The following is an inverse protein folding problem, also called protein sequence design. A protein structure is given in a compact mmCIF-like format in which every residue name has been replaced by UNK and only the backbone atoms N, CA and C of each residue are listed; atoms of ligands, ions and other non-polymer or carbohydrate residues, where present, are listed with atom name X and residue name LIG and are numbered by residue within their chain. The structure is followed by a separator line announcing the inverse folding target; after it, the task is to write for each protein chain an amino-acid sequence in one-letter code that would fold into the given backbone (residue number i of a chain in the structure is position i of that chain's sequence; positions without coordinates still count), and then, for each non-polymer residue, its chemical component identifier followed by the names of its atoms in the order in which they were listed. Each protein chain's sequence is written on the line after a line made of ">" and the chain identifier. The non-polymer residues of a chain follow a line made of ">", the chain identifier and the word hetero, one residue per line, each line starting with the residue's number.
data_IF_212704706236
#
_entry.id   IF_212704706236
#
_cell.length_a   1.000
_cell.length_b   1.000
_cell.length_c   1.000
_cell.angle_alpha   90.00
_cell.angle_beta   90.00
_cell.angle_gamma   90.00
#
_symmetry.space_group_name_H-M   'P 1'
#
loop_
_entity.id
_entity.type
_entity.pdbx_description
1 polymer ?
#
# COMPACT_ATOMS: atom_id res chain seq x y z
N UNK A 1 22.94 27.84 3.67
CA UNK A 1 22.97 26.71 4.52
C UNK A 1 22.21 25.90 3.91
N UNK A 2 22.66 24.48 3.26
CA UNK A 2 21.63 23.31 3.26
C UNK A 2 20.75 23.31 4.43
N UNK A 3 19.59 22.88 4.25
CA UNK A 3 18.84 22.63 5.71
C UNK A 3 19.17 21.04 5.68
N UNK A 4 19.09 20.36 6.75
CA UNK A 4 19.16 19.73 7.13
C UNK A 4 18.09 18.29 6.84
N UNK A 5 18.42 17.41 6.28
CA UNK A 5 17.25 16.51 5.61
C UNK A 5 16.05 15.92 6.38
N UNK A 6 15.15 15.91 5.87
CA UNK A 6 14.03 15.28 7.04
C UNK A 6 14.12 13.99 7.12
N UNK A 7 14.27 13.45 7.93
CA UNK A 7 14.37 11.66 7.98
C UNK A 7 12.50 11.23 8.93
N UNK A 8 12.45 9.68 8.18
CA UNK A 8 10.70 9.71 8.41
C UNK A 8 11.23 7.86 8.86
N UNK A 9 10.44 7.44 9.83
CA UNK A 9 10.05 6.03 9.43
C UNK A 9 9.26 5.35 9.53
N UNK A 10 8.89 4.39 9.25
CA UNK A 10 7.46 3.65 8.11
C UNK A 10 6.99 2.62 9.27
N UNK A 11 6.46 2.40 10.18
CA UNK A 11 5.39 1.70 10.45
C UNK A 11 4.62 0.73 10.21
N UNK A 12 4.64 -0.75 9.28
CA UNK A 12 3.96 -1.08 8.67
C UNK A 12 3.89 -2.24 8.90
N UNK A 13 1.85 -2.95 8.52
CA UNK A 13 1.91 -4.74 8.68
C UNK A 13 3.31 -5.18 7.86
N UNK A 14 2.79 -6.61 8.62
CA UNK A 14 3.48 -7.89 7.88
C UNK A 14 3.19 -8.11 6.44
N UNK A 15 2.36 -7.21 5.86
CA UNK A 15 1.71 -7.22 4.79
C UNK A 15 2.60 -6.21 3.91
N UNK A 16 3.29 -5.43 4.20
CA UNK A 16 3.91 -4.33 3.82
C UNK A 16 3.45 -3.29 3.78
N UNK A 17 1.75 -3.15 4.31
CA UNK A 17 0.76 -1.56 4.58
C UNK A 17 1.89 -0.64 5.01
N UNK A 18 2.06 0.31 4.86
CA UNK A 18 2.14 1.48 5.95
C UNK A 18 1.06 2.28 6.71
N UNK A 19 1.17 1.78 8.04
CA UNK A 19 0.44 2.04 9.49
C UNK A 19 0.19 3.57 9.60
N UNK A 20 1.67 4.01 9.70
CA UNK A 20 1.76 5.31 10.33
C UNK A 20 3.36 5.49 10.18
N UNK A 21 3.71 6.69 10.12
CA UNK A 21 5.15 7.05 9.70
C UNK A 21 5.25 8.06 10.77
N UNK A 22 6.70 8.38 11.60
CA UNK A 22 7.29 9.16 12.41
C UNK A 22 8.13 9.91 12.19
N UNK A 23 8.48 11.25 12.92
CA UNK A 23 9.98 11.81 12.31
C UNK A 23 11.13 11.29 13.79
N UNK A 24 12.01 12.27 13.43
CA UNK A 24 13.21 11.86 14.29
C UNK A 24 12.72 12.00 15.64
N UNK A 25 11.56 12.61 16.50
CA UNK A 25 11.40 13.29 17.81
C UNK A 25 10.15 11.78 18.21
N UNK A 26 10.02 11.14 17.38
CA UNK A 26 9.16 10.29 17.36
C UNK A 26 7.77 10.53 17.14
N UNK A 27 7.35 11.50 16.99
CA UNK A 27 6.07 12.18 16.60
C UNK A 27 5.61 11.74 15.54
N UNK A 28 4.03 11.50 15.29
CA UNK A 28 3.44 10.57 14.19
C UNK A 28 3.05 12.12 13.05
N UNK A 29 3.47 11.91 12.08
CA UNK A 29 3.85 12.81 10.55
C UNK A 29 2.02 12.72 10.01
N UNK A 30 2.07 11.23 9.93
CA UNK A 30 0.95 10.37 9.14
C UNK A 30 0.57 9.00 9.42
N UNK A 31 -0.86 8.55 9.78
CA UNK A 31 -1.74 7.77 10.20
C UNK A 31 -2.68 7.41 8.90
N UNK A 32 -2.56 5.89 8.47
CA UNK A 32 -3.53 5.55 7.67
C UNK A 32 -3.78 4.22 8.18
N UNK A 33 -5.58 4.37 8.67
CA UNK A 33 -5.92 2.89 8.17
C UNK A 33 -6.63 2.20 7.08
N UNK A 34 -6.03 1.34 7.01
CA UNK A 34 -6.48 0.75 5.75
C UNK A 34 -7.58 -0.72 6.05
N UNK A 35 -8.32 -1.20 4.88
CA UNK A 35 -9.03 -1.75 4.87
C UNK A 35 -7.80 -3.27 4.10
N UNK A 36 -8.33 -4.45 4.29
CA UNK A 36 -8.07 -5.79 3.65
C UNK A 36 -7.15 -6.06 2.83
N UNK A 37 -7.83 -5.18 1.46
CA UNK A 37 -7.44 -5.00 0.15
C UNK A 37 -6.66 -3.55 0.16
N UNK A 38 -6.24 -3.42 0.79
CA UNK A 38 -5.81 -2.05 0.66
C UNK A 38 -6.03 -0.59 0.18
N UNK A 39 -7.46 -0.50 0.93
CA UNK A 39 -8.07 0.97 0.32
C UNK A 39 -7.89 1.61 1.82
N UNK A 40 -7.56 3.02 1.65
CA UNK A 40 -7.49 3.39 2.79
C UNK A 40 -8.75 3.86 3.37
N UNK A 41 -9.20 3.58 4.15
CA UNK A 41 -10.16 4.42 4.81
C UNK A 41 -10.28 5.35 5.90
N UNK A 42 -9.42 5.08 6.17
CA UNK A 42 -8.71 6.89 7.15
C UNK A 42 -7.41 7.58 7.08
N UNK A 43 -7.50 8.84 7.05
CA UNK A 43 -5.61 9.33 6.94
C UNK A 43 -5.73 10.56 7.74
N UNK A 44 -5.46 10.70 8.58
CA UNK A 44 -5.00 11.62 9.76
C UNK A 44 -3.49 12.10 9.39
N UNK A 45 -3.88 13.46 9.49
CA UNK A 45 -2.39 14.14 9.38
C UNK A 45 -1.71 14.93 10.39
N UNK A 46 -1.38 14.64 11.62
CA UNK A 46 -1.29 15.48 13.18
C UNK A 46 -1.16 16.63 12.88
N UNK A 47 -0.20 17.19 12.01
CA UNK A 47 0.70 18.63 11.59
C UNK A 47 0.60 19.23 10.97
N UNK A 48 0.27 20.78 10.99
CA UNK A 48 0.56 21.57 10.31
C UNK A 48 1.19 21.05 8.64
N UNK A 49 2.28 20.64 8.62
CA UNK A 49 3.08 19.96 7.48
C UNK A 49 2.36 19.12 7.01
N UNK A 50 1.51 19.14 5.90
CA UNK A 50 0.74 18.33 4.62
C UNK A 50 1.76 16.92 4.56
N UNK A 51 2.20 15.98 5.36
CA UNK A 51 3.18 14.78 4.71
C UNK A 51 2.40 13.74 4.14
N UNK A 52 2.16 14.19 2.83
CA UNK A 52 1.24 13.16 2.19
C UNK A 52 1.28 12.10 1.67
N UNK A 53 1.38 10.86 2.58
CA UNK A 53 2.01 9.48 2.15
C UNK A 53 1.17 8.27 0.93
N UNK A 54 1.84 8.04 0.01
CA UNK A 54 0.94 7.48 -0.76
C UNK A 54 1.86 6.24 -1.44
N UNK A 55 2.73 5.44 -0.42
CA UNK A 55 3.16 4.38 -0.17
C UNK A 55 1.73 3.36 0.08
N UNK A 56 0.79 2.14 -0.49
CA UNK A 56 0.28 1.61 0.08
C UNK A 56 0.70 -0.43 0.15
N UNK A 57 0.31 -0.86 -0.17
CA UNK A 57 0.85 -3.03 -0.18
C UNK A 57 2.04 -2.76 -1.42
N UNK A 58 2.97 -3.88 -0.26
CA UNK A 58 4.60 -3.82 -1.10
C UNK A 58 4.63 -3.84 -2.75
N UNK A 59 4.69 -2.69 -2.97
CA UNK A 59 5.32 -2.55 -4.86
C UNK A 59 4.10 -1.47 -4.97
N UNK A 60 3.06 -0.85 -4.28
CA UNK A 60 1.78 -0.44 -4.58
C UNK A 60 2.00 1.37 -4.36
N UNK A 61 1.50 2.29 -5.49
CA UNK A 61 1.70 3.49 -4.71
C UNK A 61 0.15 3.96 -5.02
N UNK A 62 -0.21 4.68 -4.15
CA UNK A 62 -1.62 5.27 -4.71
C UNK A 62 -1.38 6.53 -5.56
N UNK A 63 -2.87 6.40 -6.44
CA UNK A 63 -2.75 7.61 -7.58
C UNK A 63 -3.65 7.99 -6.79
N UNK A 64 -3.89 9.67 -6.05
CA UNK A 64 -4.98 9.96 -5.26
C UNK A 64 -6.01 10.69 -6.38
N UNK A 65 -5.36 10.86 -7.88
CA UNK A 65 -6.90 11.56 -8.74
C UNK A 65 -7.71 10.23 -8.72
N UNK A 66 -7.22 9.18 -9.21
CA UNK A 66 -7.99 7.83 -9.75
C UNK A 66 -8.59 7.01 -8.38
N UNK A 67 -7.74 7.28 -7.36
CA UNK A 67 -7.91 6.35 -6.64
C UNK A 67 -7.69 4.72 -6.48
N UNK A 68 -6.71 4.96 -7.46
CA UNK A 68 -6.16 3.43 -7.77
C UNK A 68 -4.88 3.30 -7.57
N UNK A 69 -4.27 2.30 -6.90
CA UNK A 69 -2.92 1.63 -7.08
C UNK A 69 -2.06 0.99 -8.08
N UNK A 70 -1.40 2.31 -8.26
CA UNK A 70 -0.05 2.02 -9.41
C UNK A 70 0.68 1.00 -8.77
N UNK A 71 1.19 -0.37 -9.94
CA UNK A 71 1.55 -1.44 -9.25
C UNK A 71 2.39 -2.08 -10.49
N UNK A 72 3.53 -1.44 -10.94
CA UNK A 72 4.36 -1.51 -12.00
C UNK A 72 3.90 -2.55 -13.09
N UNK A 73 3.17 -1.43 -14.13
CA UNK A 73 2.55 -1.47 -15.12
C UNK A 73 1.43 -1.98 -15.31
N UNK A 74 0.27 -2.02 -14.22
CA UNK A 74 -1.16 -2.04 -14.04
C UNK A 74 -1.41 -0.98 -13.04
N UNK A 75 -2.45 -1.09 -12.92
CA UNK A 75 -3.31 -0.52 -11.95
C UNK A 75 -4.28 -1.23 -11.21
N UNK A 76 -4.31 -1.25 -9.75
CA UNK A 76 -5.07 -2.47 -8.95
C UNK A 76 -6.35 -1.24 -8.54
N UNK A 77 -7.27 -1.81 -8.38
CA UNK A 77 -8.36 -1.40 -7.69
C UNK A 77 -9.14 -1.71 -6.32
N UNK A 78 -8.79 -0.58 -5.46
CA UNK A 78 -9.12 -1.75 -3.65
C UNK A 78 -10.39 -1.58 -3.78
N UNK A 79 -11.27 -1.78 -4.14
CA UNK A 79 -12.51 -1.29 -4.05
C UNK A 79 -13.23 -2.71 -4.40
N UNK A 80 -12.71 -3.40 -5.66
CA UNK A 80 -12.62 -4.49 -6.02
C UNK A 80 -12.07 -5.49 -6.36
N UNK A 81 -10.98 -5.64 -5.37
CA UNK A 81 -9.61 -6.30 -5.37
C UNK A 81 -9.26 -6.76 -6.47
N UNK A 82 -9.16 -6.31 -7.40
CA UNK A 82 -8.61 -6.32 -8.82
C UNK A 82 -7.37 -5.94 -9.98
N UNK A 83 -6.88 -6.16 -10.34
CA UNK A 83 -6.41 -5.25 -11.30
C UNK A 83 -7.16 -4.74 -12.77
N UNK A 84 -7.22 -3.55 -13.22
CA UNK A 84 -7.88 -2.93 -14.56
C UNK A 84 -7.64 -3.48 -15.37
N UNK A 85 -6.32 -4.04 -15.69
CA UNK A 85 -5.79 -4.49 -17.11
C UNK A 85 -5.36 -6.21 -16.70
N UNK A 86 -5.42 -6.89 -17.83
CA UNK A 86 -5.09 -8.32 -17.71
C UNK A 86 -3.32 -8.10 -17.65
N UNK A 87 -2.86 -8.96 -17.36
CA UNK A 87 -1.50 -9.24 -16.80
C UNK A 87 -0.51 -9.46 -18.36
N UNK A 88 0.17 -8.29 -18.01
CA UNK A 88 1.12 -8.59 -19.93
C UNK A 88 1.77 -9.91 -20.22
N UNK A 89 2.06 -10.17 -19.01
CA UNK A 89 2.60 -11.69 -19.48
C UNK A 89 1.63 -12.89 -19.52
N UNK A 90 0.23 -12.41 -19.58
CA UNK A 90 -0.39 -13.26 -20.04
C UNK A 90 -0.51 -14.86 -18.80
N UNK A 91 -1.22 -15.99 -19.26
CA UNK A 91 -1.71 -17.25 -18.59
C UNK A 91 -0.13 -17.86 -18.21
N UNK A 92 1.15 -17.13 -18.27
CA UNK A 92 2.18 -17.47 -17.89
C UNK A 92 2.48 -16.45 -16.27
N UNK A 93 1.35 -15.72 -15.74
CA UNK A 93 0.75 -15.33 -14.96
C UNK A 93 -0.36 -15.50 -14.63
N UNK A 94 -0.50 -17.09 -14.33
CA UNK A 94 -1.13 -17.67 -13.55
C UNK A 94 -2.45 -17.89 -15.01
N UNK A 95 -3.59 -18.37 -14.25
CA UNK A 95 -4.64 -18.41 -14.71
C UNK A 95 -5.98 -17.60 -14.32
N UNK A 96 -5.41 -16.65 -14.13
CA UNK A 96 -6.27 -15.45 -13.41
C UNK A 96 -5.93 -14.41 -13.59
N UNK A 97 -5.80 -13.70 -14.86
CA UNK A 97 -5.08 -12.77 -15.50
C UNK A 97 -5.42 -11.34 -14.80
N UNK A 98 -6.31 -11.12 -14.08
CA UNK A 98 -6.99 -9.54 -13.52
C UNK A 98 -6.89 -10.07 -11.80
N UNK A 99 -6.68 -11.13 -11.71
CA UNK A 99 -6.90 -11.04 -9.99
C UNK A 99 -5.22 -10.90 -9.36
N UNK A 100 -5.43 -10.54 -7.79
CA UNK A 100 -3.86 -10.31 -7.27
C UNK A 100 -3.79 -11.87 -6.67
N UNK A 101 -2.53 -12.32 -6.61
CA UNK A 101 -1.91 -13.89 -5.86
C UNK A 101 -1.79 -13.05 -4.65
N UNK A 102 -3.26 -13.53 -3.75
CA UNK A 102 -2.75 -13.70 -1.84
C UNK A 102 -2.31 -14.31 -1.59
N UNK A 103 -1.10 -14.57 -0.84
CA UNK A 103 -1.07 -15.22 0.04
C UNK A 103 -1.45 -15.43 1.49
N UNK A 104 -2.32 -15.63 2.05
CA UNK A 104 -3.10 -16.22 3.57
C UNK A 104 -1.90 -16.11 4.06
N UNK A 105 -1.29 -15.16 4.87
CA UNK A 105 -0.24 -15.37 5.94
C UNK A 105 -0.76 -15.60 7.08
N UNK A 106 -0.88 -16.76 7.98
CA UNK A 106 -0.99 -16.85 9.35
C UNK A 106 -0.07 -16.11 10.28
N UNK A 107 -0.82 -15.20 10.65
CA UNK A 107 0.44 -14.64 11.94
C UNK A 107 -0.33 -14.29 13.08
N UNK A 108 0.34 -15.37 14.03
CA UNK A 108 -0.59 -14.94 15.73
C UNK A 108 -2.28 -15.33 15.46
N UNK A 109 -2.87 -16.03 14.67
CA UNK A 109 -4.42 -16.01 14.78
C UNK A 109 -4.72 -15.15 14.10
N UNK A 110 -4.16 -14.31 13.31
CA UNK A 110 -5.28 -13.19 12.22
C UNK A 110 -4.75 -13.51 10.49
N UNK A 111 -5.52 -14.01 10.08
CA UNK A 111 -5.03 -13.93 8.43
C UNK A 111 -4.88 -12.76 7.93
N UNK A 112 -4.04 -12.20 7.18
CA UNK A 112 -3.81 -11.68 6.60
C UNK A 112 -3.06 -11.54 5.61
N UNK A 113 -3.46 -10.65 4.38
CA UNK A 113 -3.50 -11.01 2.83
C UNK A 113 -2.31 -10.61 2.43
N UNK A 114 -1.22 -11.15 1.32
CA UNK A 114 -0.13 -10.73 1.00
C UNK A 114 -0.29 -10.56 -0.32
N UNK A 115 -0.48 -9.56 -0.68
CA UNK A 115 -0.76 -9.00 -2.62
C UNK A 115 0.73 -9.58 -2.88
N UNK A 116 0.97 -10.39 -4.21
CA UNK A 116 2.04 -10.21 -4.58
C UNK A 116 1.60 -10.00 -5.95
N UNK A 117 2.45 -9.50 -6.44
CA UNK A 117 2.76 -8.88 -8.16
C UNK A 117 2.60 -9.94 -9.47
N UNK A 118 2.86 -11.17 -9.35
CA UNK A 118 2.60 -12.34 -10.02
C UNK A 118 1.96 -13.54 -9.34
N UNK A 119 0.36 -13.46 -10.23
CA UNK A 119 0.17 -15.11 -10.42
C UNK A 119 0.95 -15.53 -11.57
#
# INVERSE_FOLDING_TARGET
>A
MLEDPDIFWFHCQPNGTPERMTDREGYIRWEGQNSAWGKLLHESIPQERDYAQNLRMQGQYLDRETGLHYNLFRYYDPDSARFTRQDPIGLAGGDKPLSVCAECVELGGTVRIKLFQRC
#
